data_IF_781492737663
#
_entry.id   IF_781492737663
#
_cell.length_a   1.000
_cell.length_b   1.000
_cell.length_c   1.000
_cell.angle_alpha   90.00
_cell.angle_beta   90.00
_cell.angle_gamma   90.00
#
_symmetry.space_group_name_H-M   'P 1'
#
loop_
_entity.id
_entity.type
_entity.pdbx_description
1 polymer ?
#
# COMPACT_ATOMS: atom_id res chain seq x y z
N UNK A 1 -1.74 -8.59 -5.49
CA UNK A 1 -0.93 -7.87 -4.63
C UNK A 1 0.24 -7.89 -4.83
N UNK A 2 1.05 -6.28 -5.20
CA UNK A 2 2.53 -6.37 -5.88
C UNK A 2 3.67 -6.38 -4.66
N UNK A 3 3.14 -5.27 -3.53
CA UNK A 3 4.71 -5.08 -2.69
C UNK A 3 3.77 -4.76 -1.15
N UNK A 4 4.92 -4.79 -0.29
CA UNK A 4 4.60 -4.46 1.22
C UNK A 4 3.09 -2.73 0.76
N UNK A 5 3.86 -1.81 0.24
CA UNK A 5 2.73 -0.83 0.05
C UNK A 5 2.05 -0.67 -1.28
N UNK A 6 1.94 -1.49 -2.18
CA UNK A 6 1.25 -1.53 -3.69
C UNK A 6 0.25 -2.69 -3.77
N UNK A 7 -0.90 -2.50 -3.84
CA UNK A 7 -1.31 -3.28 -4.49
C UNK A 7 -2.52 -3.11 -5.74
N UNK A 8 -3.23 -4.20 -6.68
CA UNK A 8 -3.80 -4.16 -7.83
C UNK A 8 -5.29 -3.65 -7.09
N UNK A 9 -6.01 -3.01 -7.00
CA UNK A 9 -7.81 -3.09 -6.91
C UNK A 9 -8.24 -2.78 -8.70
N UNK A 10 -9.80 -3.51 -8.57
CA UNK A 10 -10.94 -3.09 -8.77
C UNK A 10 -11.97 -1.74 -8.28
N UNK A 11 -11.10 -0.57 -8.85
CA UNK A 11 -12.01 0.78 -8.46
C UNK A 11 -13.53 0.94 -9.19
N UNK A 12 -14.34 0.94 -8.58
CA UNK A 12 -15.73 1.53 -9.52
C UNK A 12 -15.23 3.06 -9.31
N UNK A 13 -15.23 3.76 -10.46
CA UNK A 13 -15.22 5.22 -10.63
C UNK A 13 -16.79 5.64 -11.26
N UNK A 14 -17.57 4.81 -11.72
CA UNK A 14 -18.53 5.42 -11.98
C UNK A 14 -19.92 3.89 -12.00
N UNK A 15 -20.82 4.89 -12.35
CA UNK A 15 -22.18 3.88 -12.06
C UNK A 15 -22.01 2.82 -13.22
N UNK A 16 -21.49 1.59 -13.19
CA UNK A 16 -21.50 0.35 -14.18
C UNK A 16 -20.01 0.50 -14.87
N UNK A 17 -18.98 1.45 -14.39
CA UNK A 17 -17.23 1.52 -15.00
C UNK A 17 -16.45 1.53 -13.87
N UNK A 18 -15.50 0.23 -13.97
CA UNK A 18 -14.70 0.39 -12.86
C UNK A 18 -13.53 -0.02 -13.87
N UNK A 19 -12.26 0.63 -13.11
CA UNK A 19 -11.47 0.77 -13.62
C UNK A 19 -10.14 -0.29 -12.91
N UNK A 20 -9.22 -0.70 -13.38
CA UNK A 20 -7.77 -1.82 -12.66
C UNK A 20 -6.91 -1.49 -12.66
N UNK A 21 -6.48 -0.79 -11.06
CA UNK A 21 -5.43 -0.50 -11.55
C UNK A 21 -4.49 -0.38 -10.67
N UNK A 22 -3.40 -0.15 -10.58
CA UNK A 22 -2.20 -0.58 -9.21
C UNK A 22 -2.85 1.18 -8.40
N UNK A 23 -2.96 0.25 -6.87
CA UNK A 23 -2.87 1.90 -5.88
C UNK A 23 -1.57 1.53 -5.10
N UNK A 24 -0.72 2.59 -4.71
CA UNK A 24 0.02 2.57 -3.56
C UNK A 24 -0.35 3.49 -2.22
N UNK A 25 0.10 3.04 -1.23
CA UNK A 25 -0.48 3.42 0.09
C UNK A 25 0.61 5.25 -0.29
N UNK A 26 -0.68 6.33 0.52
CA UNK A 26 -0.18 7.13 0.76
C UNK A 26 0.55 7.19 2.04
N UNK A 27 1.34 7.66 2.72
CA UNK A 27 1.90 8.07 4.16
C UNK A 27 2.79 6.38 4.56
N UNK A 28 3.35 5.77 3.79
CA UNK A 28 3.56 4.16 4.05
C UNK A 28 4.68 4.46 3.27
N UNK A 29 6.20 3.87 3.90
CA UNK A 29 7.43 3.77 3.45
C UNK A 29 7.60 2.12 3.90
N UNK A 30 7.29 1.04 2.67
CA UNK A 30 7.65 -0.40 2.86
C UNK A 30 8.90 -1.27 2.36
N UNK A 31 9.52 -1.82 3.14
CA UNK A 31 10.63 -2.47 2.67
C UNK A 31 10.60 -2.94 1.37
N UNK A 32 11.63 -3.17 0.60
CA UNK A 32 11.92 -3.52 -0.63
C UNK A 32 11.76 -5.21 -1.15
N UNK A 33 11.10 -5.75 -2.07
CA UNK A 33 11.34 -7.06 -1.81
C UNK A 33 12.40 -7.30 -2.78
N UNK A 34 13.14 -6.42 -3.50
CA UNK A 34 14.60 -6.18 -3.89
C UNK A 34 15.80 -5.77 -3.31
N UNK A 35 15.49 -5.67 -1.81
CA UNK A 35 16.43 -5.32 -0.79
C UNK A 35 17.92 -5.66 -1.03
N UNK A 36 18.92 -5.20 -0.56
CA UNK A 36 20.70 -5.72 -0.73
C UNK A 36 20.67 -6.94 0.11
N UNK A 37 20.18 -7.31 1.14
CA UNK A 37 19.90 -8.50 2.35
C UNK A 37 19.02 -9.19 2.74
N UNK A 38 18.88 -10.31 3.08
CA UNK A 38 18.04 -11.49 2.89
C UNK A 38 16.94 -10.83 4.42
N UNK A 39 17.24 -10.06 5.37
CA UNK A 39 16.45 -9.42 6.48
C UNK A 39 15.75 -8.72 5.77
N UNK A 40 15.94 -7.57 4.81
CA UNK A 40 15.48 -6.44 4.11
C UNK A 40 14.43 -7.27 2.99
N UNK A 41 14.02 -8.80 2.65
CA UNK A 41 13.39 -9.33 2.02
C UNK A 41 12.61 -10.18 2.57
N UNK A 42 12.97 -10.51 3.75
CA UNK A 42 11.71 -11.10 4.55
C UNK A 42 10.78 -9.95 5.24
N UNK A 43 11.30 -8.76 5.57
CA UNK A 43 10.59 -7.75 6.40
C UNK A 43 9.87 -7.21 5.16
N UNK A 44 10.08 -7.26 3.91
CA UNK A 44 9.44 -7.02 2.85
C UNK A 44 7.82 -8.18 2.97
N UNK A 45 8.33 -9.18 2.77
CA UNK A 45 7.45 -10.45 2.74
C UNK A 45 6.40 -9.99 4.43
N UNK A 46 7.12 -10.16 4.97
CA UNK A 46 6.21 -9.92 5.99
C UNK A 46 5.58 -8.65 6.07
N UNK A 47 5.97 -7.44 5.06
CA UNK A 47 5.08 -6.32 5.20
C UNK A 47 3.90 -6.80 3.86
N UNK A 48 4.50 -7.56 3.22
CA UNK A 48 3.20 -8.08 1.83
C UNK A 48 1.96 -8.82 2.68
N UNK A 49 2.42 -9.77 3.19
CA UNK A 49 1.56 -10.68 4.33
C UNK A 49 0.37 -9.66 5.17
N UNK A 50 1.15 -8.69 5.80
CA UNK A 50 0.34 -7.93 6.62
C UNK A 50 -0.44 -7.25 6.13
N UNK A 51 -0.36 -6.55 4.85
CA UNK A 51 -1.06 -6.06 3.59
C UNK A 51 -2.30 -6.70 3.46
N UNK A 52 -1.93 -8.03 3.16
CA UNK A 52 -2.82 -9.01 2.79
C UNK A 52 -4.09 -9.14 3.92
N UNK A 53 -3.28 -9.33 5.01
CA UNK A 53 -4.49 -9.91 5.98
C UNK A 53 -5.60 -8.67 6.30
N UNK A 54 -4.80 -7.09 6.54
CA UNK A 54 -5.83 -5.87 6.26
C UNK A 54 -6.80 -5.57 4.86
N UNK A 55 -6.56 -6.19 3.89
CA UNK A 55 -7.44 -5.73 2.51
C UNK A 55 -8.15 -6.82 1.88
N UNK A 56 -7.51 -8.39 2.23
CA UNK A 56 -8.02 -9.49 1.07
C UNK A 56 -9.55 -9.84 1.75
N UNK A 57 -10.29 -10.04 0.94
CA UNK A 57 -11.87 -10.37 1.04
C UNK A 57 -12.61 -8.93 1.80
N UNK A 58 -12.28 -7.51 2.27
CA UNK A 58 -12.60 -6.32 2.52
C UNK A 58 -13.15 -5.45 1.59
N UNK A 59 -13.99 -4.53 1.89
CA UNK A 59 -14.20 -3.11 0.65
C UNK A 59 -13.15 -2.03 1.26
N UNK A 60 -12.59 -1.43 0.44
CA UNK A 60 -11.45 -0.74 0.43
C UNK A 60 -12.66 0.52 0.67
N UNK A 61 -11.73 1.99 1.25
CA UNK A 61 -11.92 3.71 0.70
C UNK A 61 -10.96 3.96 0.53
N UNK A 62 -10.22 4.50 -0.68
CA UNK A 62 -9.74 5.29 -1.00
C UNK A 62 -10.05 6.96 -1.56
N UNK A 63 -9.34 7.40 -0.54
CA UNK A 63 -9.08 9.10 -0.35
C UNK A 63 -8.11 9.67 -0.77
N UNK A 64 -8.44 10.70 -1.61
CA UNK A 64 -7.51 11.59 -1.76
C UNK A 64 -6.02 11.11 -3.25
N UNK A 65 -7.09 10.41 -4.23
CA UNK A 65 -6.79 9.68 -5.17
C UNK A 65 -5.61 10.26 -6.02
N UNK A 66 -4.29 10.34 -6.22
CA UNK A 66 -3.23 11.26 -7.29
C UNK A 66 -2.71 10.37 -8.15
N UNK A 67 -2.66 10.39 -9.40
CA UNK A 67 -1.76 10.00 -10.08
C UNK A 67 -0.25 10.15 -10.00
N UNK A 68 0.17 8.78 -10.12
CA UNK A 68 1.99 8.71 -10.29
C UNK A 68 2.27 9.75 -11.01
N UNK A 69 3.66 9.41 -10.82
CA UNK A 69 4.30 10.51 -12.33
C UNK A 69 4.44 9.92 -13.66
N UNK A 70 4.24 8.80 -13.73
CA UNK A 70 4.31 8.09 -14.60
C UNK A 70 2.84 7.29 -15.06
N UNK A 71 2.24 7.69 -14.34
CA UNK A 71 0.22 7.37 -14.31
C UNK A 71 0.30 5.47 -14.59
N UNK A 72 1.37 5.14 -14.27
CA UNK A 72 1.14 3.39 -13.98
C UNK A 72 0.54 2.51 -12.96
N UNK A 73 0.50 3.42 -11.84
CA UNK A 73 -0.38 4.10 -10.83
C UNK A 73 -1.09 4.77 -9.95
N UNK A 74 -1.92 4.72 -9.01
CA UNK A 74 -2.57 5.64 -8.10
C UNK A 74 -2.12 6.27 -6.95
N UNK A 75 -1.72 6.97 -6.01
CA UNK A 75 -1.56 7.01 -4.59
C UNK A 75 -2.60 7.19 -4.32
N UNK A 76 -3.02 6.72 -2.91
CA UNK A 76 -3.98 7.46 -2.29
C UNK A 76 -3.82 6.66 -0.48
N UNK A 77 -4.85 7.55 0.09
CA UNK A 77 -5.20 6.76 1.45
C UNK A 77 -6.01 6.04 1.56
N UNK A 78 -5.42 4.79 1.89
CA UNK A 78 -6.01 3.27 2.02
C UNK A 78 -6.92 2.90 3.55
N UNK A 79 -8.28 3.04 3.26
CA UNK A 79 -8.90 2.60 4.78
C UNK A 79 -10.03 1.28 4.55
N UNK A 80 -10.00 0.83 5.30
CA UNK A 80 -11.09 -0.53 5.81
C UNK A 80 -12.44 -0.09 6.62
N UNK A 81 -13.35 -1.08 6.88
CA UNK A 81 -14.34 -0.48 7.97
C UNK A 81 -13.66 -1.58 9.14
N UNK A 82 -12.85 -2.10 9.16
CA UNK A 82 -12.47 -2.52 10.66
C UNK A 82 -10.84 -2.66 10.89
N UNK A 83 -9.91 -1.75 9.66
CA UNK A 83 -8.74 -1.42 10.51
C UNK A 83 -8.72 0.07 10.73
N UNK A 84 -9.38 0.94 9.57
CA UNK A 84 -9.50 2.34 9.62
C UNK A 84 -8.18 2.84 8.65
N UNK A 85 -7.18 3.32 9.05
CA UNK A 85 -6.20 3.87 7.87
C UNK A 85 -5.18 2.89 8.00
N UNK A 86 -5.12 2.16 6.69
CA UNK A 86 -4.00 0.77 6.00
C UNK A 86 -2.55 1.14 6.41
N UNK A 87 -2.09 2.49 6.56
CA UNK A 87 -1.43 2.85 6.67
C UNK A 87 -0.32 2.81 8.13
N UNK A 88 -1.41 3.49 8.78
CA UNK A 88 -1.50 3.57 10.63
C UNK A 88 -1.17 2.13 11.05
N UNK A 89 -1.76 1.63 10.36
CA UNK A 89 -2.19 -0.30 11.11
C UNK A 89 -1.06 -0.83 10.53
N UNK A 90 0.08 -0.68 9.11
CA UNK A 90 1.06 -1.19 8.91
C UNK A 90 2.08 -0.95 9.69
N UNK A 91 2.56 0.49 10.14
CA UNK A 91 3.20 1.31 11.16
C UNK A 91 3.28 0.22 12.14
N UNK A 92 2.14 0.29 12.85
CA UNK A 92 1.66 0.13 14.31
C UNK A 92 2.19 -1.27 14.65
N UNK A 93 2.38 -2.14 13.32
CA UNK A 93 2.40 -3.57 13.28
C UNK A 93 3.94 -3.23 12.98
N UNK A 94 4.64 -2.43 12.94
CA UNK A 94 6.41 -2.73 12.45
C UNK A 94 6.18 -3.20 10.84
N UNK A 95 5.52 -3.20 9.88
CA UNK A 95 5.78 -3.39 8.78
C UNK A 95 5.42 -2.41 7.76
N UNK A 96 6.27 -1.01 8.45
CA UNK A 96 6.06 0.49 7.76
C UNK A 96 6.92 1.04 8.52
N UNK A 97 7.93 2.41 7.99
CA UNK A 97 7.46 3.46 8.40
C UNK A 97 6.58 4.73 7.92
N UNK A 98 6.51 5.23 8.27
CA UNK A 98 5.44 6.53 7.90
C UNK A 98 6.44 7.40 7.37
N UNK A 99 5.66 7.98 6.19
CA UNK A 99 6.20 8.51 5.40
C UNK A 99 5.84 10.12 4.80
N UNK A 100 6.28 10.84 4.80
CA UNK A 100 6.01 12.18 4.73
C UNK A 100 6.84 12.83 2.92
N UNK A 101 7.41 12.16 2.01
CA UNK A 101 8.17 12.22 1.44
C UNK A 101 9.37 12.62 1.87
N UNK A 102 10.49 12.79 0.78
CA UNK A 102 11.67 13.35 0.45
C UNK A 102 12.32 11.85 0.34
N UNK A 103 13.85 11.62 0.68
CA UNK A 103 14.53 10.64 0.53
C UNK A 103 14.25 9.10 2.02
N UNK A 104 13.63 8.31 0.97
CA UNK A 104 13.56 6.84 1.88
C UNK A 104 14.86 6.95 2.76
N UNK A 105 14.41 6.09 3.53
CA UNK A 105 15.14 5.59 4.67
C UNK A 105 15.85 4.45 4.36
N UNK A 106 17.28 3.54 4.54
CA UNK A 106 17.44 2.14 4.44
C UNK A 106 16.38 1.34 5.27
N UNK A 107 16.26 0.14 5.01
CA UNK A 107 15.39 -0.90 5.63
C UNK A 107 17.01 -1.71 6.18
#
# INVERSE_FOLDING_TARGET
MLDGDTFEARVAAFPGHEVVTRVRIAGLDAPERRGRCDGETQAASAATEALRRLIDGRRLTLAEVRGDKYFGRVVARVSTSDAGDVAAALVAQGHGRAYAGGRRAGW
#
